data_IF_849735765670
#
_entry.id   IF_849735765670
#
_cell.length_a   1.000
_cell.length_b   1.000
_cell.length_c   1.000
_cell.angle_alpha   90.00
_cell.angle_beta   90.00
_cell.angle_gamma   90.00
#
_symmetry.space_group_name_H-M   'P 1'
#
loop_
_entity.id
_entity.type
_entity.pdbx_description
1 polymer ?
#
# COMPACT_ATOMS: atom_id res chain seq x y z
N UNK A 1 -11.52 24.00 -36.48
CA UNK A 1 -11.70 23.99 -35.23
C UNK A 1 -10.99 23.12 -34.78
N UNK A 2 -10.31 23.03 -33.38
CA UNK A 2 -9.05 21.52 -32.66
C UNK A 2 -9.78 21.25 -32.07
N UNK A 3 -10.33 19.98 -32.43
CA UNK A 3 -11.05 18.99 -31.36
C UNK A 3 -10.14 18.70 -29.95
N UNK A 4 -10.59 19.12 -29.03
CA UNK A 4 -10.06 18.81 -27.79
C UNK A 4 -10.19 17.45 -27.46
N UNK A 5 -9.60 16.03 -27.31
CA UNK A 5 -9.39 15.15 -27.17
C UNK A 5 -9.48 15.27 -25.89
N UNK A 6 -10.55 14.54 -25.11
CA UNK A 6 -10.58 14.32 -23.62
C UNK A 6 -9.71 12.78 -23.60
N UNK A 7 -8.33 13.52 -22.84
CA UNK A 7 -7.50 12.08 -22.71
C UNK A 7 -8.42 11.00 -21.12
N UNK A 8 -8.34 9.58 -21.55
CA UNK A 8 -8.94 8.95 -21.03
C UNK A 8 -7.48 7.93 -20.15
N UNK A 9 -7.25 8.04 -18.73
CA UNK A 9 -6.41 7.40 -18.20
C UNK A 9 -7.13 5.83 -17.64
N UNK A 10 -6.25 4.86 -17.47
CA UNK A 10 -6.18 3.32 -17.27
C UNK A 10 -5.41 3.04 -16.00
N UNK A 11 -5.64 2.93 -14.89
CA UNK A 11 -4.86 2.86 -13.96
C UNK A 11 -5.06 1.38 -12.83
N UNK A 12 -3.44 0.48 -12.82
CA UNK A 12 -3.62 -1.11 -12.04
C UNK A 12 -2.40 -1.25 -11.44
N UNK A 13 -2.06 -2.29 -11.93
CA UNK A 13 -0.82 -2.70 -10.78
C UNK A 13 0.71 -3.59 -11.15
N UNK A 14 1.73 -2.94 -11.38
CA UNK A 14 3.29 -3.77 -11.66
C UNK A 14 4.39 -3.17 -10.04
N UNK A 15 5.15 -3.76 -9.48
CA UNK A 15 5.86 -2.79 -8.59
C UNK A 15 7.41 -2.97 -9.39
N UNK A 16 8.28 -1.85 -8.61
CA UNK A 16 9.48 -1.67 -9.05
C UNK A 16 9.98 -1.04 -7.76
N UNK A 17 11.45 -0.77 -7.70
CA UNK A 17 11.95 -0.40 -6.67
C UNK A 17 13.20 0.60 -6.89
N UNK A 18 13.21 1.71 -6.03
CA UNK A 18 14.46 2.78 -5.83
C UNK A 18 14.98 3.18 -4.56
N UNK A 19 16.05 3.87 -4.23
CA UNK A 19 16.82 4.23 -3.46
C UNK A 19 16.47 5.89 -2.87
N UNK A 20 16.59 5.85 -1.32
CA UNK A 20 16.53 7.97 -0.85
C UNK A 20 17.25 7.94 0.30
N UNK A 21 17.11 9.21 0.52
CA UNK A 21 17.71 10.03 1.99
C UNK A 21 16.89 11.33 2.13
N UNK A 22 17.04 12.00 3.09
CA UNK A 22 17.01 11.75 4.67
C UNK A 22 16.83 12.91 6.08
N UNK A 23 16.89 12.71 6.84
CA UNK A 23 17.46 13.48 8.15
C UNK A 23 15.89 14.27 9.13
N UNK A 24 16.69 14.33 10.21
CA UNK A 24 16.28 15.28 10.98
C UNK A 24 14.98 15.71 12.10
N UNK A 25 15.04 15.89 13.54
CA UNK A 25 14.21 15.34 14.10
C UNK A 25 13.37 16.20 15.42
N UNK A 26 12.39 15.59 15.73
CA UNK A 26 11.85 16.07 17.50
C UNK A 26 10.48 16.42 17.98
N UNK A 27 10.39 15.51 19.09
CA UNK A 27 8.62 15.38 19.95
C UNK A 27 8.90 15.65 21.43
N UNK A 28 7.89 16.08 22.67
CA UNK A 28 6.20 15.22 22.58
C UNK A 28 5.82 16.42 23.48
N UNK A 29 5.09 16.40 24.16
CA UNK A 29 3.62 14.77 24.30
C UNK A 29 2.49 15.76 24.34
N UNK A 30 1.20 14.45 23.96
CA UNK A 30 0.10 14.49 24.71
C UNK A 30 -0.52 12.58 24.68
N UNK A 31 -1.41 12.22 25.07
CA UNK A 31 -1.79 10.84 25.36
C UNK A 31 -2.88 10.59 23.68
N UNK A 32 -2.93 10.85 22.84
CA UNK A 32 -2.78 10.58 21.56
C UNK A 32 -1.81 10.45 20.73
N UNK A 33 -1.58 8.76 20.82
CA UNK A 33 -0.09 8.71 19.35
C UNK A 33 -0.45 8.88 18.10
N UNK A 34 0.63 9.76 17.82
CA UNK A 34 0.59 10.10 16.44
C UNK A 34 2.14 9.90 15.55
N UNK A 35 1.39 9.23 15.24
CA UNK A 35 2.58 8.75 13.26
C UNK A 35 2.48 9.54 12.51
N UNK A 36 3.28 10.09 11.92
CA UNK A 36 3.51 11.02 10.35
C UNK A 36 3.77 9.72 9.99
N UNK A 37 2.35 9.47 8.83
CA UNK A 37 2.82 8.78 7.25
C UNK A 37 3.67 9.60 6.40
N UNK A 38 4.71 8.67 6.31
CA UNK A 38 5.40 9.78 4.82
C UNK A 38 4.88 8.51 3.42
N UNK A 39 5.02 8.63 2.44
CA UNK A 39 4.48 8.09 1.56
C UNK A 39 6.13 8.25 0.58
N UNK A 40 6.33 6.97 0.61
CA UNK A 40 7.92 7.14 -0.06
C UNK A 40 7.07 6.99 -2.22
N UNK A 41 7.85 7.64 -3.37
CA UNK A 41 7.08 7.18 -4.01
C UNK A 41 7.24 6.07 -4.99
N UNK A 42 6.20 5.65 -4.76
CA UNK A 42 5.33 4.13 -4.84
C UNK A 42 4.36 3.90 -4.72
N UNK A 43 3.68 4.32 -3.47
CA UNK A 43 2.44 3.21 -2.75
C UNK A 43 1.48 4.34 -2.32
N UNK A 44 0.20 4.31 -3.40
CA UNK A 44 -1.02 4.90 -3.51
C UNK A 44 -2.22 4.78 -2.32
N UNK A 45 -2.93 5.19 -2.42
CA UNK A 45 -4.36 5.42 -2.48
C UNK A 45 -5.42 6.02 -3.62
N UNK A 46 -4.82 7.02 -3.79
CA UNK A 46 -5.29 7.36 -5.44
C UNK A 46 -3.97 7.76 -6.27
N UNK A 47 -4.66 8.76 -7.55
CA UNK A 47 -3.46 9.16 -7.70
C UNK A 47 -3.25 10.75 -8.83
N UNK A 48 -2.34 11.29 -8.00
CA UNK A 48 -2.06 12.94 -8.56
C UNK A 48 -0.75 12.44 -9.32
N UNK A 49 -0.95 12.55 -10.78
CA UNK A 49 0.27 12.61 -11.52
C UNK A 49 1.08 11.10 -11.36
N UNK A 50 2.11 11.17 -10.50
CA UNK A 50 3.18 10.29 -10.29
C UNK A 50 3.18 10.09 -8.16
N UNK A 51 2.62 11.29 -7.73
CA UNK A 51 2.79 11.10 -6.41
C UNK A 51 1.52 9.86 -5.54
N UNK A 52 2.35 9.97 -4.66
CA UNK A 52 1.19 9.60 -3.51
C UNK A 52 0.38 10.36 -2.97
N UNK A 53 -1.05 9.61 -2.64
CA UNK A 53 -1.68 11.16 -1.39
C UNK A 53 -2.55 9.73 -0.69
N UNK A 54 -2.51 9.55 0.36
CA UNK A 54 -3.20 9.72 1.41
C UNK A 54 -4.83 9.89 1.75
N UNK A 55 -5.93 9.42 1.57
CA UNK A 55 -7.19 9.85 1.68
C UNK A 55 -7.83 9.75 3.27
N UNK A 56 -8.43 10.98 3.14
CA UNK A 56 -9.03 11.41 4.91
C UNK A 56 -10.00 10.15 4.90
N UNK A 57 -10.05 9.38 6.19
CA UNK A 57 -10.65 8.29 6.56
C UNK A 57 -9.74 7.05 6.20
N UNK A 58 -8.98 7.02 5.39
CA UNK A 58 -8.15 5.86 5.48
C UNK A 58 -6.72 5.56 6.59
N UNK A 59 -6.85 4.02 6.92
CA UNK A 59 -6.48 3.50 8.37
C UNK A 59 -5.90 2.15 7.65
N UNK A 60 -5.00 2.39 9.36
CA UNK A 60 -3.71 1.18 8.89
C UNK A 60 -4.01 0.22 10.32
N UNK A 61 -3.08 -0.75 10.21
CA UNK A 61 -2.80 -1.51 11.51
C UNK A 61 -1.62 -1.12 11.93
N UNK A 62 -1.41 -1.02 13.19
CA UNK A 62 0.21 -0.45 14.24
C UNK A 62 0.27 -1.68 15.06
N UNK A 63 1.49 -1.96 14.74
CA UNK A 63 1.93 -3.14 15.61
C UNK A 63 2.99 -2.86 16.23
N UNK A 64 2.65 -2.86 17.75
CA UNK A 64 3.44 -2.82 19.01
C UNK A 64 4.05 -3.45 20.05
N UNK A 65 5.16 -3.77 20.14
CA UNK A 65 5.28 -4.97 21.80
C UNK A 65 4.75 -4.39 22.38
N UNK A 66 3.70 -5.19 22.97
CA UNK A 66 3.43 -5.50 24.80
C UNK A 66 4.34 -6.04 25.69
N UNK A 67 4.07 -5.50 26.88
CA UNK A 67 4.91 -6.18 27.90
C UNK A 67 5.45 -7.96 27.93
N UNK A 68 4.65 -8.17 27.26
CA UNK A 68 5.57 -9.73 26.97
C UNK A 68 6.11 -10.02 25.92
N UNK A 69 6.63 -8.68 25.33
CA UNK A 69 7.68 -8.91 24.13
C UNK A 69 6.64 -9.29 22.46
N UNK A 70 5.14 -9.08 22.75
CA UNK A 70 4.15 -9.93 21.87
C UNK A 70 3.70 -8.38 20.91
N UNK A 71 3.89 -8.77 19.44
CA UNK A 71 3.32 -7.33 18.57
C UNK A 71 1.98 -7.91 18.86
N UNK A 72 1.33 -6.48 19.20
CA UNK A 72 -0.09 -6.05 19.38
C UNK A 72 -0.81 -5.18 18.00
N UNK A 73 -1.98 -5.27 17.70
CA UNK A 73 -2.29 -4.29 16.53
C UNK A 73 -3.12 -3.26 17.13
N UNK A 74 -3.17 -2.37 16.93
CA UNK A 74 -4.27 -1.01 17.57
C UNK A 74 -4.30 -0.48 15.74
N UNK A 75 -6.06 0.29 15.79
CA UNK A 75 -6.40 0.72 14.87
C UNK A 75 -5.57 2.08 14.77
N UNK A 76 -4.81 3.03 13.38
CA UNK A 76 -4.69 4.38 13.55
C UNK A 76 -5.71 4.85 12.97
N UNK A 77 -5.93 6.03 11.91
CA UNK A 77 -6.66 6.59 11.30
C UNK A 77 -6.28 8.27 10.84
N UNK A 78 -6.15 8.84 9.80
CA UNK A 78 -5.83 9.97 9.29
C UNK A 78 -7.35 10.91 9.00
N UNK A 79 -7.28 12.16 9.29
CA UNK A 79 -8.29 13.49 9.21
C UNK A 79 -8.24 14.02 7.96
N UNK A 80 -7.03 13.85 7.62
CA UNK A 80 -6.12 14.31 6.20
C UNK A 80 -6.04 13.70 4.94
N UNK A 81 -6.35 14.66 3.65
CA UNK A 81 -5.77 13.79 2.53
C UNK A 81 -4.33 14.53 2.32
N UNK A 82 -4.14 14.15 1.45
CA UNK A 82 -2.15 14.40 1.38
C UNK A 82 -1.10 13.57 0.84
N UNK A 83 -0.16 13.90 0.58
CA UNK A 83 0.86 13.11 0.19
C UNK A 83 2.00 12.67 1.48
N UNK A 84 1.63 13.25 2.64
CA UNK A 84 2.05 12.80 4.10
C UNK A 84 0.47 13.60 4.92
N UNK A 85 0.92 12.31 6.00
CA UNK A 85 -0.25 13.10 6.86
C UNK A 85 -0.47 12.59 8.19
N UNK A 86 -0.99 12.87 9.37
CA UNK A 86 -1.26 12.26 10.07
C UNK A 86 -1.64 11.14 10.67
N UNK A 87 -1.72 10.14 11.25
CA UNK A 87 -2.09 9.24 11.85
C UNK A 87 -2.54 8.90 13.41
N UNK A 88 -3.59 8.78 13.44
CA UNK A 88 -4.02 8.68 14.98
C UNK A 88 -4.43 8.04 15.30
N UNK A 89 -3.89 7.14 17.16
CA UNK A 89 -4.26 6.48 17.77
C UNK A 89 -4.40 6.36 18.82
N UNK A 90 -5.65 6.01 19.77
CA UNK A 90 -5.44 5.82 21.28
C UNK A 90 -5.10 4.95 21.94
N UNK A 91 -4.72 5.00 23.46
CA UNK A 91 -3.87 4.22 23.85
C UNK A 91 -2.88 3.47 23.89
N UNK A 92 -1.93 3.88 22.73
CA UNK A 92 -0.58 2.85 22.31
C UNK A 92 0.34 3.91 22.62
N UNK A 93 1.37 3.19 23.52
CA UNK A 93 2.60 4.08 23.71
C UNK A 93 3.52 3.43 22.20
N UNK A 94 3.98 4.60 21.29
CA UNK A 94 4.59 3.99 20.45
C UNK A 94 6.16 4.30 20.89
N UNK A 95 7.16 3.03 20.92
CA UNK A 95 7.88 2.89 20.85
C UNK A 95 9.29 2.91 19.35
N UNK A 96 10.18 2.04 19.78
CA UNK A 96 11.06 2.62 18.39
C UNK A 96 10.96 1.41 17.08
N UNK A 97 10.09 0.11 17.72
CA UNK A 97 10.04 -0.66 17.19
C UNK A 97 8.68 -1.13 16.53
N UNK A 98 8.03 0.21 15.87
CA UNK A 98 6.44 0.22 15.54
C UNK A 98 7.12 -0.40 14.19
N UNK A 99 5.50 -1.36 13.93
CA UNK A 99 5.78 -1.50 12.10
C UNK A 99 4.13 -1.14 11.76
N UNK A 100 3.82 -1.02 10.49
CA UNK A 100 2.33 -0.88 9.75
C UNK A 100 2.08 -1.18 8.69
N UNK A 101 0.39 -1.77 8.40
CA UNK A 101 0.35 -2.11 7.61
C UNK A 101 -1.36 -1.54 6.87
N UNK A 102 -1.17 -1.28 5.77
CA UNK A 102 -2.00 -0.33 5.32
C UNK A 102 -2.68 -1.81 3.78
N UNK A 103 -4.41 -1.82 3.67
CA UNK A 103 -5.59 -1.46 4.22
C UNK A 103 -5.38 -1.94 6.24
N UNK A 104 -5.98 -1.25 7.02
CA UNK A 104 -6.72 -1.86 7.99
C UNK A 104 -7.29 -2.88 7.84
N UNK A 105 -6.95 -4.36 8.68
CA UNK A 105 -7.99 -5.25 8.81
C UNK A 105 -7.71 -5.98 10.07
N UNK A 106 -9.33 -6.40 10.68
CA UNK A 106 -8.57 -7.03 11.63
C UNK A 106 -7.91 -8.54 11.93
N UNK A 107 -8.07 -8.96 10.41
CA UNK A 107 -7.20 -10.47 10.10
C UNK A 107 -5.68 -9.81 9.78
N UNK A 108 -5.04 -8.58 9.86
CA UNK A 108 -3.84 -8.37 9.99
C UNK A 108 -2.79 -8.67 11.35
N UNK A 109 -1.66 -9.28 10.90
CA UNK A 109 -0.93 -9.75 12.14
C UNK A 109 0.44 -9.41 11.79
N UNK A 110 1.17 -9.66 12.58
CA UNK A 110 2.55 -9.11 11.94
C UNK A 110 3.41 -9.76 13.47
N UNK A 111 4.52 -10.70 13.34
CA UNK A 111 5.70 -11.10 14.27
C UNK A 111 7.07 -11.32 13.15
N UNK A 112 8.45 -10.77 14.12
CA UNK A 112 9.31 -11.08 13.59
C UNK A 112 9.76 -10.50 11.82
N UNK A 113 9.47 -9.36 12.22
CA UNK A 113 9.76 -9.15 10.29
C UNK A 113 8.89 -9.13 9.48
N UNK A 114 8.02 -10.26 9.58
CA UNK A 114 6.68 -10.73 8.60
C UNK A 114 5.13 -9.82 8.31
N UNK A 115 4.52 -9.37 7.67
CA UNK A 115 2.98 -9.37 7.85
C UNK A 115 2.43 -10.54 7.35
N UNK A 116 1.35 -11.00 8.26
CA UNK A 116 0.12 -11.67 7.64
C UNK A 116 -0.79 -10.48 7.05
N UNK A 117 -0.92 -10.44 5.70
CA UNK A 117 -2.92 -9.83 5.40
C UNK A 117 -3.11 -11.03 4.18
N UNK A 118 -4.73 -10.13 3.90
CA UNK A 118 -5.02 -10.63 2.66
C UNK A 118 -4.94 -9.87 1.47
N UNK A 119 -5.08 -10.26 0.15
CA UNK A 119 -5.06 -9.61 -0.86
C UNK A 119 -6.17 -10.26 -1.52
N UNK A 120 -6.90 -9.23 -2.03
CA UNK A 120 -8.15 -9.15 -2.89
C UNK A 120 -7.84 -9.50 -4.24
N UNK A 121 -8.08 -9.98 -5.02
CA UNK A 121 -8.25 -9.66 -6.36
C UNK A 121 -9.54 -9.63 -7.13
N UNK A 122 -10.68 -9.50 -6.49
CA UNK A 122 -11.91 -9.42 -6.96
C UNK A 122 -11.49 -8.15 -8.23
N UNK A 123 -12.30 -8.40 -9.51
CA UNK A 123 -11.79 -7.17 -10.75
C UNK A 123 -11.32 -6.31 -10.29
N UNK A 124 -10.04 -5.82 -10.50
CA UNK A 124 -9.37 -4.69 -10.41
C UNK A 124 -10.67 -3.49 -11.37
N UNK A 125 -11.57 -2.96 -10.56
CA UNK A 125 -12.63 -2.23 -11.27
C UNK A 125 -11.66 -0.87 -12.00
N UNK A 126 -11.15 -0.63 -12.92
CA UNK A 126 -10.86 0.66 -13.67
C UNK A 126 -11.59 1.57 -13.15
N UNK A 127 -11.36 2.74 -11.94
CA UNK A 127 -11.29 3.81 -11.80
C UNK A 127 -10.91 4.86 -12.41
N UNK A 128 -11.85 5.99 -12.75
CA UNK A 128 -11.61 6.64 -13.31
C UNK A 128 -10.17 7.36 -12.43
N UNK A 129 -9.28 7.87 -12.85
CA UNK A 129 -7.91 8.75 -12.44
C UNK A 129 -7.01 7.87 -11.16
N UNK A 130 -7.50 6.72 -10.70
CA UNK A 130 -7.62 6.00 -9.68
C UNK A 130 -7.31 4.12 -9.45
N UNK A 131 -7.51 3.82 -8.60
CA UNK A 131 -7.97 2.26 -8.18
C UNK A 131 -8.50 2.26 -6.95
N UNK A 132 -9.15 1.00 -6.73
CA UNK A 132 -10.12 0.98 -5.49
C UNK A 132 -9.24 1.20 -4.05
N UNK A 133 -9.54 2.01 -3.40
CA UNK A 133 -8.35 2.11 -2.12
C UNK A 133 -8.18 0.46 -1.09
N UNK A 134 -8.95 0.11 -0.97
CA UNK A 134 -8.44 -1.47 -0.51
C UNK A 134 -7.64 -2.21 -1.08
N UNK A 135 -7.65 -2.26 -2.11
CA UNK A 135 -6.38 -3.20 -2.97
C UNK A 135 -5.18 -3.08 -3.23
N UNK A 136 -4.65 -1.62 -2.79
CA UNK A 136 -2.91 -1.71 -2.27
C UNK A 136 -2.28 -1.73 -1.49
N UNK A 137 -2.34 -3.03 -1.16
CA UNK A 137 -0.99 -3.40 0.45
C UNK A 137 -0.20 -2.35 0.49
N UNK A 138 0.22 -1.82 1.42
CA UNK A 138 1.36 -1.09 1.76
C UNK A 138 2.05 -1.49 3.15
N UNK A 139 3.22 -1.48 3.54
CA UNK A 139 3.50 -2.05 4.72
C UNK A 139 4.87 -0.81 5.05
N UNK A 140 4.92 -0.67 6.47
CA UNK A 140 5.86 0.24 6.86
C UNK A 140 6.69 0.02 7.85
N UNK A 141 7.73 0.87 8.56
CA UNK A 141 8.57 0.89 10.00
C UNK A 141 8.50 2.14 10.14
N UNK A 142 8.22 2.73 11.61
CA UNK A 142 8.19 3.61 12.27
C UNK A 142 10.18 3.45 12.67
N UNK A 143 10.54 5.02 11.88
CA UNK A 143 11.62 5.18 12.08
C UNK A 143 11.59 5.93 13.76
N UNK A 144 13.13 6.46 14.24
CA UNK A 144 13.03 7.19 15.79
C UNK A 144 12.29 8.18 15.74
N UNK A 145 11.78 9.18 14.42
CA UNK A 145 10.81 10.42 14.54
C UNK A 145 9.51 10.32 14.72
N UNK A 146 9.18 8.90 14.56
CA UNK A 146 7.41 8.82 14.25
C UNK A 146 6.89 8.78 13.06
N UNK A 147 8.06 8.84 11.95
CA UNK A 147 7.58 8.86 10.69
C UNK A 147 7.74 7.29 9.78
N UNK A 148 6.83 7.01 9.50
CA UNK A 148 6.44 5.52 9.16
C UNK A 148 6.53 5.79 7.43
N UNK A 149 7.70 5.51 6.39
CA UNK A 149 7.67 5.17 5.53
C UNK A 149 7.09 3.75 5.08
N UNK A 150 5.97 4.32 4.32
CA UNK A 150 5.29 2.88 3.76
C UNK A 150 5.64 2.55 2.34
N UNK A 151 5.86 1.11 1.97
CA UNK A 151 6.38 0.65 0.44
C UNK A 151 5.28 -0.26 0.42
N UNK A 152 5.14 -0.45 -0.65
CA UNK A 152 4.07 -1.12 -1.41
C UNK A 152 4.21 -1.99 -1.82
N UNK A 153 3.76 -3.46 -1.65
CA UNK A 153 3.64 -4.82 -1.69
C UNK A 153 3.26 -5.24 -2.76
N UNK A 154 2.36 -4.27 -3.08
CA UNK A 154 1.50 -4.18 -3.95
C UNK A 154 2.30 -3.50 -5.07
N UNK A 155 1.48 -2.98 -6.46
CA UNK A 155 2.17 -3.04 -7.68
C UNK A 155 1.45 -1.20 -8.55
N UNK A 156 1.39 -0.67 -9.38
CA UNK A 156 1.58 0.50 -10.00
C UNK A 156 1.58 0.61 -11.71
N UNK A 157 0.55 -0.53 -12.45
CA UNK A 157 0.36 -0.67 -14.00
C UNK A 157 -0.41 1.01 -14.29
N UNK A 158 -0.05 1.61 -15.30
CA UNK A 158 -1.10 2.69 -15.83
C UNK A 158 -1.17 2.27 -17.36
N UNK A 159 -2.40 2.23 -17.73
CA UNK A 159 -2.48 2.16 -19.07
C UNK A 159 -2.93 3.10 -20.18
N UNK A 160 -2.84 3.65 -20.86
CA UNK A 160 -2.79 4.90 -21.88
C UNK A 160 -3.04 4.85 -22.93
N UNK A 161 -4.65 5.05 -23.14
CA UNK A 161 -5.27 4.25 -25.09
C UNK A 161 -5.29 5.84 -25.26
N UNK A 162 -3.95 5.45 -26.60
CA UNK A 162 -4.15 6.77 -27.19
C UNK A 162 -4.46 7.07 -28.68
N UNK A 163 -5.33 6.11 -28.93
CA UNK A 163 -5.83 6.18 -30.46
C UNK A 163 -7.11 5.53 -30.83
N UNK A 164 -8.02 5.26 -32.14
CA UNK A 164 -9.01 5.22 -32.42
C UNK A 164 -9.30 3.32 -32.04
N UNK A 165 -10.33 2.76 -31.61
CA UNK A 165 -10.39 1.20 -31.10
C UNK A 165 -10.25 1.07 -29.52
N UNK A 166 -10.37 2.27 -29.18
CA UNK A 166 -10.71 2.58 -27.41
C UNK A 166 -11.91 1.70 -27.11
N UNK A 167 -13.09 2.39 -28.14
CA UNK A 167 -14.23 1.76 -27.62
C UNK A 167 -14.49 0.08 -28.20
N UNK A 168 -13.23 -0.68 -28.86
CA UNK A 168 -13.35 -1.86 -29.34
C UNK A 168 -12.51 -2.71 -28.69
N UNK A 169 -11.65 -2.04 -27.54
CA UNK A 169 -10.90 -3.27 -26.87
C UNK A 169 -12.19 -3.83 -25.63
N UNK A 170 -11.83 -4.94 -25.43
CA UNK A 170 -12.94 -5.98 -23.97
C UNK A 170 -12.24 -6.91 -23.42
N UNK A 171 -10.71 -6.60 -23.52
CA UNK A 171 -9.96 -7.69 -22.76
C UNK A 171 -8.48 -7.01 -22.91
N UNK A 172 -7.59 -7.08 -21.81
CA UNK A 172 -6.23 -6.72 -21.07
C UNK A 172 -5.76 -8.09 -20.56
N UNK A 173 -5.23 -8.43 -21.35
CA UNK A 173 -3.99 -9.88 -20.67
C UNK A 173 -2.79 -9.66 -20.20
N UNK A 174 -2.26 -9.98 -18.73
CA UNK A 174 -0.87 -9.03 -18.30
C UNK A 174 -0.46 -10.72 -17.93
N UNK A 175 1.13 -11.34 -18.69
CA UNK A 175 1.32 -12.26 -18.52
C UNK A 175 2.68 -12.59 -18.19
N UNK A 176 3.19 -13.17 -17.28
CA UNK A 176 4.21 -13.93 -17.29
C UNK A 176 5.27 -14.42 -18.11
N UNK A 177 6.76 -14.07 -18.24
CA UNK A 177 7.44 -14.25 -19.07
C UNK A 177 7.81 -15.58 -19.13
N UNK A 178 8.51 -16.14 -18.01
CA UNK A 178 8.47 -17.79 -17.58
C UNK A 178 7.83 -17.94 -17.10
N UNK A 179 6.25 -18.02 -16.68
CA UNK A 179 5.45 -18.79 -16.19
C UNK A 179 5.62 -18.47 -14.77
N UNK A 180 6.10 -17.20 -14.18
CA UNK A 180 6.11 -16.97 -13.02
C UNK A 180 5.28 -16.25 -12.17
N UNK A 181 4.30 -16.47 -10.85
CA UNK A 181 3.31 -15.55 -10.31
C UNK A 181 3.80 -14.59 -10.23
N UNK A 182 2.79 -13.72 -11.07
CA UNK A 182 2.37 -12.66 -10.87
C UNK A 182 1.05 -11.83 -9.98
N UNK A 183 0.44 -12.80 -9.57
CA UNK A 183 -0.64 -12.22 -8.70
C UNK A 183 -1.18 -13.55 -7.58
N UNK A 184 -1.54 -13.09 -6.74
CA UNK A 184 -2.28 -13.92 -5.21
C UNK A 184 -3.82 -13.50 -5.12
N UNK A 185 -4.52 -14.13 -4.68
CA UNK A 185 -5.61 -13.97 -3.49
C UNK A 185 -5.66 -15.22 -2.57
N UNK A 186 -6.21 -14.36 -1.75
CA UNK A 186 -6.37 -14.83 -0.20
C UNK A 186 -4.78 -14.45 0.93
N UNK A 187 -4.62 -14.99 1.69
CA UNK A 187 -3.37 -14.94 2.99
C UNK A 187 -2.14 -14.48 1.97
N UNK A 188 -1.30 -13.55 2.29
CA UNK A 188 0.20 -13.60 2.22
C UNK A 188 1.11 -13.40 3.22
N UNK A 189 2.32 -13.48 2.93
CA UNK A 189 2.97 -13.16 3.92
C UNK A 189 4.20 -12.03 3.64
N UNK A 190 3.91 -11.23 4.13
CA UNK A 190 4.99 -9.73 3.44
C UNK A 190 6.34 -9.97 4.69
N UNK A 191 7.86 -10.46 4.04
CA UNK A 191 8.83 -9.89 4.71
C UNK A 191 9.51 -8.60 4.80
N UNK A 192 9.82 -7.90 5.42
CA UNK A 192 10.12 -6.63 5.71
C UNK A 192 12.09 -6.67 6.10
N UNK A 193 12.57 -7.85 5.45
CA UNK A 193 13.58 -7.44 6.59
C UNK A 193 14.76 -6.42 4.86
N UNK A 194 15.32 -6.19 5.79
CA UNK A 194 16.14 -4.80 5.36
C UNK A 194 15.73 -3.10 4.78
N UNK A 195 14.12 -3.64 4.77
CA UNK A 195 13.56 -2.56 4.62
C UNK A 195 12.62 -2.28 3.05
N UNK A 196 12.95 -3.29 2.06
CA UNK A 196 12.43 -3.86 0.83
C UNK A 196 11.50 -5.05 1.18
N UNK A 197 10.22 -4.59 1.14
CA UNK A 197 9.06 -5.37 1.19
C UNK A 197 9.03 -7.14 0.32
N UNK A 198 9.03 -8.14 0.57
CA UNK A 198 9.00 -9.38 -0.05
C UNK A 198 7.68 -10.13 0.51
N UNK A 199 7.26 -10.12 -0.66
CA UNK A 199 5.74 -10.50 -1.03
C UNK A 199 5.68 -12.57 -1.02
N UNK A 200 4.98 -13.29 -0.31
CA UNK A 200 4.90 -14.89 -0.67
C UNK A 200 3.09 -15.10 -0.60
N UNK A 201 2.82 -15.77 -0.94
CA UNK A 201 1.30 -16.25 -0.97
C UNK A 201 1.39 -17.20 0.15
N UNK A 202 0.50 -17.04 0.84
CA UNK A 202 0.50 -18.35 1.61
C UNK A 202 -0.12 -19.74 1.40
N UNK A 203 0.14 -20.69 2.36
CA UNK A 203 -0.74 -21.56 1.74
C UNK A 203 -2.48 -21.68 1.51
N UNK A 204 -3.03 -22.46 0.72
CA UNK A 204 -4.78 -22.19 -0.02
C UNK A 204 -4.90 -20.72 -0.38
N UNK A 205 -3.67 -19.81 -0.76
CA UNK A 205 -4.11 -19.17 -1.23
C UNK A 205 -4.45 -19.22 -2.51
N UNK A 206 -4.60 -18.32 -3.76
CA UNK A 206 -4.63 -18.31 -5.51
C UNK A 206 -3.57 -17.87 -6.04
N UNK A 207 -3.09 -18.63 -6.87
CA UNK A 207 -2.29 -17.81 -7.36
C UNK A 207 -2.04 -18.31 -9.64
N UNK A 208 -1.42 -16.74 -10.11
CA UNK A 208 -1.99 -17.06 -11.17
C UNK A 208 -0.75 -16.35 -12.12
N UNK A 209 -0.38 -16.99 -12.93
CA UNK A 209 0.89 -16.10 -14.11
C UNK A 209 0.16 -14.99 -14.87
N UNK A 210 -0.82 -14.76 -15.33
CA UNK A 210 -1.92 -14.34 -15.86
C UNK A 210 -2.62 -13.64 -15.15
N UNK A 211 -2.73 -12.20 -15.25
CA UNK A 211 -3.69 -11.12 -14.66
C UNK A 211 -4.98 -10.31 -16.39
N UNK A 212 -6.21 -10.60 -15.62
CA UNK A 212 -7.10 -10.09 -17.08
C UNK A 212 -7.52 -8.79 -16.16
N UNK A 213 -8.10 -7.92 -17.16
CA UNK A 213 -8.94 -6.49 -17.11
C UNK A 213 -10.16 -6.48 -18.48
#
# INVERSE_FOLDING_TARGET
MVNEMKKKYIIMAAALAVMACCKEETSVPGESSELLAVSEAGTKTHLEGTKVVWDKGDAINVFVKNDAGVYVSSTFATSESGSSVVFKGEGVKLDTDVYAVHPFSEGNTFSDGVFTTSIRTVAQKIVKDGYPADINVAVGRCDADKAVSFRNVGALLKFRLTQEGADTLRRIEIKANGGETIAAEGTVSINWNNGDPRIAASEGSKVSDVVTL
#
